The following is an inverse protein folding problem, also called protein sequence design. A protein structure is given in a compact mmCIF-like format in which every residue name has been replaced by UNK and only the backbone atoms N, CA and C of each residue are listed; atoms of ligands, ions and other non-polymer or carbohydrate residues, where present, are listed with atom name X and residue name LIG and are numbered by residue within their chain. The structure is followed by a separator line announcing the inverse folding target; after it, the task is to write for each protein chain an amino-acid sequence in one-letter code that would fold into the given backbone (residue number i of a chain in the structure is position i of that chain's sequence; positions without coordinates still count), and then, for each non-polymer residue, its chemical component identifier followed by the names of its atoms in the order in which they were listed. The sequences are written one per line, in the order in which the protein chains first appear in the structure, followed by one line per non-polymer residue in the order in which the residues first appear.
data_IF_806976818634
#
_entry.id   IF_806976818634
#
_cell.length_a   1.000
_cell.length_b   1.000
_cell.length_c   1.000
_cell.angle_alpha   90.00
_cell.angle_beta   90.00
_cell.angle_gamma   90.00
#
_symmetry.space_group_name_H-M   'P 1'
#
loop_
_entity.id
_entity.type
_entity.pdbx_description
1 polymer ?
#
# COMPACT_ATOMS: atom_id res chain seq x y z
N UNK A 1 -22.38 21.01 8.49
CA UNK A 1 -22.20 20.80 7.66
C UNK A 1 -20.49 20.58 7.48
N UNK A 2 -19.81 20.26 8.10
CA UNK A 2 -18.22 20.31 8.37
C UNK A 2 -17.25 20.34 6.79
N UNK A 3 -16.25 20.48 7.38
CA UNK A 3 -15.21 20.20 5.95
C UNK A 3 -15.56 18.73 5.73
N UNK A 4 -15.33 18.09 5.89
CA UNK A 4 -15.10 16.46 5.68
C UNK A 4 -16.68 16.32 4.86
N UNK A 5 -17.46 16.71 5.46
CA UNK A 5 -18.77 16.54 4.42
C UNK A 5 -19.03 17.53 3.31
N UNK A 6 -18.28 18.49 3.07
CA UNK A 6 -17.84 19.00 1.56
C UNK A 6 -17.30 18.52 1.05
N UNK A 7 -15.94 17.93 1.57
CA UNK A 7 -14.87 17.05 0.54
C UNK A 7 -15.60 15.83 0.16
N UNK A 8 -16.46 15.37 0.43
CA UNK A 8 -17.54 14.00 0.34
C UNK A 8 -18.12 14.50 -1.15
N UNK A 9 -18.51 15.48 -1.30
CA UNK A 9 -19.57 16.05 -2.26
C UNK A 9 -18.65 16.21 -3.91
N UNK A 10 -17.22 16.30 -3.41
CA UNK A 10 -16.44 16.25 -4.73
C UNK A 10 -15.35 15.33 -5.05
N UNK A 11 -15.26 14.12 -3.95
CA UNK A 11 -13.99 13.41 -3.86
C UNK A 11 -14.59 12.06 -3.04
N UNK A 12 -14.11 11.05 -3.48
CA UNK A 12 -14.66 9.89 -2.91
C UNK A 12 -13.24 9.81 -1.84
N UNK A 13 -14.37 9.74 -0.29
CA UNK A 13 -12.94 9.94 0.79
C UNK A 13 -12.83 7.72 1.35
N UNK A 14 -11.29 8.31 1.09
CA UNK A 14 -10.51 6.61 1.49
C UNK A 14 -9.81 6.81 2.95
N UNK A 15 -9.99 5.81 4.22
CA UNK A 15 -9.30 6.27 5.63
C UNK A 15 -8.15 5.31 5.31
N UNK A 16 -7.01 5.92 5.33
CA UNK A 16 -5.61 5.13 5.25
C UNK A 16 -4.92 4.58 6.96
N UNK A 17 -5.69 4.18 7.39
CA UNK A 17 -5.58 3.21 8.68
C UNK A 17 -6.07 1.53 8.44
N UNK A 18 -5.32 0.87 9.68
CA UNK A 18 -5.31 -0.39 10.08
C UNK A 18 -6.29 -0.22 11.20
N UNK A 19 -6.97 0.18 11.91
CA UNK A 19 -7.72 0.66 12.90
C UNK A 19 -9.03 0.27 12.78
N UNK A 20 -9.74 -0.82 12.21
CA UNK A 20 -10.98 -0.49 11.77
C UNK A 20 -12.28 -0.49 12.44
N UNK A 21 -11.86 -0.28 13.91
CA UNK A 21 -12.68 -0.10 15.48
C UNK A 21 -12.81 1.27 14.88
N UNK A 22 -12.15 2.40 14.65
CA UNK A 22 -12.43 3.59 14.35
C UNK A 22 -13.18 4.26 13.19
N UNK A 23 -12.84 3.25 11.79
CA UNK A 23 -13.15 3.90 10.72
C UNK A 23 -14.65 3.93 10.54
N UNK A 24 -15.61 3.05 11.21
CA UNK A 24 -17.06 3.84 10.94
C UNK A 24 -17.73 5.05 11.62
N UNK A 25 -17.23 5.75 12.29
CA UNK A 25 -17.27 7.28 12.63
C UNK A 25 -17.20 8.23 11.07
N UNK A 26 -16.19 7.77 10.54
CA UNK A 26 -15.83 9.26 9.47
C UNK A 26 -16.76 8.21 8.35
N UNK A 27 -17.39 7.30 8.13
CA UNK A 27 -17.58 6.24 6.73
C UNK A 27 -17.36 6.52 5.67
N UNK A 28 -16.11 5.97 5.78
CA UNK A 28 -15.29 6.00 4.23
C UNK A 28 -15.48 5.65 3.14
N UNK A 29 -15.83 5.53 2.12
CA UNK A 29 -16.13 4.33 0.80
C UNK A 29 -14.68 3.22 0.63
N UNK A 30 -13.80 3.43 0.77
CA UNK A 30 -12.77 2.67 0.30
C UNK A 30 -11.83 2.83 1.79
N UNK A 31 -10.78 2.01 2.07
CA UNK A 31 -9.93 2.04 3.12
C UNK A 31 -8.63 1.28 2.45
N UNK A 32 -7.41 2.06 2.88
CA UNK A 32 -5.82 1.69 2.46
C UNK A 32 -5.20 1.12 3.84
N UNK A 33 -4.64 0.03 3.47
CA UNK A 33 -3.04 -0.54 4.77
C UNK A 33 -1.91 -0.33 4.04
N UNK A 34 -0.90 -0.62 5.00
CA UNK A 34 0.32 -0.68 4.31
C UNK A 34 1.19 -1.41 5.56
N UNK A 35 2.44 -2.16 5.46
CA UNK A 35 2.86 -3.20 6.24
C UNK A 35 3.10 -2.38 7.90
N UNK A 36 3.53 -0.65 8.17
CA UNK A 36 3.57 0.22 8.57
C UNK A 36 1.75 -0.03 9.85
N UNK A 37 1.02 0.42 8.61
CA UNK A 37 -0.69 0.52 9.55
C UNK A 37 -0.86 -0.79 10.16
N UNK A 38 -0.44 -1.41 9.66
CA UNK A 38 -0.66 -3.34 9.64
C UNK A 38 0.10 -3.46 11.61
N UNK A 39 1.55 -3.18 11.33
CA UNK A 39 2.30 -3.37 12.28
C UNK A 39 1.74 -2.59 13.62
N UNK A 40 1.25 -1.04 13.46
CA UNK A 40 0.74 -0.65 14.47
C UNK A 40 -0.57 -0.63 15.18
N UNK A 41 -1.54 -1.62 14.09
CA UNK A 41 -2.33 -1.77 14.25
C UNK A 41 -2.45 -3.27 15.58
N UNK A 42 -1.75 -4.12 15.04
CA UNK A 42 -1.60 -5.54 15.70
C UNK A 42 -0.70 -5.49 16.99
N UNK A 43 -0.63 -4.14 17.22
CA UNK A 43 0.41 -4.03 18.50
C UNK A 43 -0.57 -3.24 19.54
N UNK A 44 -1.72 -2.63 19.22
CA UNK A 44 -3.13 -2.14 20.15
C UNK A 44 -3.67 -4.04 20.86
N UNK A 45 -3.58 -3.27 22.18
CA UNK A 45 -4.64 -4.26 22.76
C UNK A 45 -5.64 -4.95 22.14
N UNK A 46 -6.66 -4.40 21.50
CA UNK A 46 -7.99 -4.07 21.01
C UNK A 46 -7.79 -5.52 19.70
N UNK A 47 -6.72 -5.12 18.92
CA UNK A 47 -6.79 -6.16 17.81
C UNK A 47 -5.62 -7.26 18.22
N UNK A 48 -4.78 -8.02 19.38
CA UNK A 48 -3.91 -8.41 19.78
C UNK A 48 -4.67 -9.82 19.62
N UNK A 49 -5.68 -9.69 19.81
CA UNK A 49 -6.50 -11.52 19.65
C UNK A 49 -6.40 -11.67 18.29
N UNK A 50 -6.57 -10.53 17.13
CA UNK A 50 -6.50 -11.21 15.66
C UNK A 50 -5.70 -11.74 15.17
N UNK A 51 -4.22 -11.04 15.74
CA UNK A 51 -3.00 -11.99 15.47
C UNK A 51 -2.60 -13.13 16.27
N UNK A 52 -3.03 -13.16 17.46
CA UNK A 52 -2.60 -14.62 18.23
C UNK A 52 -3.58 -15.80 17.38
N UNK A 53 -4.74 -15.34 17.16
CA UNK A 53 -5.44 -16.72 16.87
C UNK A 53 -5.04 -17.15 15.55
N UNK A 54 -4.99 -15.99 14.41
CA UNK A 54 -4.42 -15.91 13.45
C UNK A 54 -3.02 -16.93 13.00
N UNK A 55 -2.35 -16.28 13.77
CA UNK A 55 -0.82 -16.86 14.03
C UNK A 55 -1.09 -18.51 14.34
N UNK A 56 -2.09 -18.41 15.56
CA UNK A 56 -2.01 -19.91 16.19
C UNK A 56 -2.61 -20.98 14.92
N UNK A 57 -3.90 -20.76 14.13
CA UNK A 57 -4.62 -21.52 12.97
C UNK A 57 -3.45 -21.45 12.07
N UNK A 58 -2.41 -20.83 11.85
CA UNK A 58 -1.46 -20.87 10.78
C UNK A 58 -0.28 -21.75 11.29
N UNK A 59 0.02 -22.38 12.44
CA UNK A 59 1.22 -22.16 12.77
C UNK A 59 2.08 -23.90 12.21
N UNK A 60 3.16 -23.09 11.98
CA UNK A 60 3.46 -24.48 11.09
C UNK A 60 3.91 -24.24 9.13
N UNK A 61 3.27 -23.18 8.81
CA UNK A 61 3.31 -22.72 8.10
C UNK A 61 4.38 -21.82 7.64
N UNK A 62 5.12 -21.31 6.57
CA UNK A 62 6.32 -20.47 6.21
C UNK A 62 5.99 -18.71 6.80
N UNK A 63 6.90 -18.37 7.39
CA UNK A 63 6.53 -17.42 8.05
C UNK A 63 5.88 -15.76 7.07
N UNK A 64 6.13 -15.76 5.63
CA UNK A 64 5.52 -15.35 4.75
C UNK A 64 4.25 -15.63 4.60
N UNK A 65 3.50 -16.56 4.55
CA UNK A 65 2.49 -17.39 4.44
C UNK A 65 1.65 -16.79 5.77
N UNK A 66 1.97 -16.81 6.79
CA UNK A 66 1.31 -16.50 8.27
C UNK A 66 0.74 -14.79 8.21
N UNK A 67 1.83 -14.01 7.49
CA UNK A 67 1.84 -12.65 7.31
C UNK A 67 0.48 -12.61 6.52
N UNK A 68 0.79 -13.26 5.36
CA UNK A 68 -0.18 -13.17 4.46
C UNK A 68 -1.54 -13.36 5.10
N UNK A 69 -2.15 -14.19 6.00
CA UNK A 69 -3.09 -14.67 6.68
C UNK A 69 -3.46 -13.07 7.13
N UNK A 70 -2.42 -12.81 8.19
CA UNK A 70 -2.68 -11.47 8.99
C UNK A 70 -3.01 -10.29 8.22
N UNK A 71 -2.61 -10.02 7.16
CA UNK A 71 -2.90 -9.07 6.25
C UNK A 71 -4.51 -9.41 5.61
N UNK A 72 -4.55 -10.31 4.96
CA UNK A 72 -6.04 -10.49 4.78
C UNK A 72 -6.86 -10.48 5.98
N UNK A 73 -6.92 -11.10 6.89
CA UNK A 73 -7.61 -10.91 8.11
C UNK A 73 -8.04 -9.65 8.70
N UNK A 74 -7.13 -8.70 8.34
CA UNK A 74 -7.26 -7.55 8.62
C UNK A 74 -8.16 -7.03 7.65
N UNK A 75 -7.88 -7.13 6.35
CA UNK A 75 -8.97 -6.53 5.18
C UNK A 75 -10.27 -6.74 4.99
N UNK A 76 -10.26 -8.24 5.65
CA UNK A 76 -11.84 -8.70 6.14
C UNK A 76 -12.49 -7.79 7.12
N UNK A 77 -12.10 -7.56 7.97
CA UNK A 77 -12.73 -6.43 9.34
C UNK A 77 -12.90 -5.40 8.72
N UNK A 78 -11.97 -4.93 7.82
CA UNK A 78 -12.01 -3.96 7.01
C UNK A 78 -13.49 -3.49 6.08
N UNK A 79 -13.35 -4.35 5.35
CA UNK A 79 -14.37 -5.05 4.19
C UNK A 79 -15.93 -4.78 5.29
N UNK A 80 -15.95 -5.12 6.01
CA UNK A 80 -17.37 -5.26 7.35
C UNK A 80 -17.51 -4.05 7.27
N UNK A 81 -16.91 -3.06 7.62
CA UNK A 81 -17.27 -1.58 7.74
C UNK A 81 -17.04 -0.69 6.62
N UNK A 82 -16.22 -0.78 5.36
CA UNK A 82 -16.75 -0.28 4.16
C UNK A 82 -17.43 -1.13 2.97
N UNK A 83 -17.82 0.18 2.62
CA UNK A 83 -19.17 -0.43 1.52
C UNK A 83 -17.84 -0.99 0.12
N UNK A 84 -17.07 0.13 0.07
CA UNK A 84 -16.20 -0.35 -1.05
C UNK A 84 -15.04 -1.06 -0.73
N UNK A 85 -13.62 -0.71 -1.10
CA UNK A 85 -12.55 -1.84 -1.68
C UNK A 85 -11.52 -1.50 -0.20
N UNK A 86 -10.81 -2.54 0.11
CA UNK A 86 -9.61 -2.33 0.77
C UNK A 86 -8.62 -2.68 0.11
N UNK A 87 -7.27 -2.00 0.02
CA UNK A 87 -5.93 -1.71 -0.18
C UNK A 87 -4.89 -2.63 0.49
N UNK A 88 -4.62 -3.97 0.06
CA UNK A 88 -3.46 -4.84 0.96
C UNK A 88 -2.65 -4.60 0.35
N UNK A 89 -1.55 -4.31 0.67
CA UNK A 89 0.07 -4.20 -0.04
C UNK A 89 1.07 -5.81 0.08
N UNK A 90 1.49 -5.94 -0.93
CA UNK A 90 2.87 -6.99 -1.39
C UNK A 90 3.74 -6.36 -0.14
N UNK A 91 4.63 -7.40 0.08
CA UNK A 91 5.92 -7.19 0.97
C UNK A 91 6.91 -6.68 -0.23
N UNK A 92 6.89 -5.50 0.48
CA UNK A 92 7.76 -4.44 -0.45
C UNK A 92 9.19 -4.76 -0.30
N UNK A 93 9.83 -6.05 -0.03
CA UNK A 93 11.22 -6.65 -0.40
C UNK A 93 10.82 -7.39 -1.67
N UNK A 94 9.93 -7.59 -2.31
CA UNK A 94 9.63 -8.15 -3.44
C UNK A 94 9.21 -7.00 -4.47
N UNK A 95 9.61 -5.68 -4.17
CA UNK A 95 9.28 -4.34 -4.94
C UNK A 95 10.44 -4.40 -6.62
N UNK A 96 11.46 -5.70 -6.07
CA UNK A 96 12.44 -5.51 -7.54
C UNK A 96 12.29 -6.72 -8.37
N UNK A 97 11.11 -7.60 -7.95
CA UNK A 97 10.88 -8.72 -8.36
C UNK A 97 10.01 -9.20 -9.08
N UNK A 98 9.40 -8.64 -10.31
CA UNK A 98 7.79 -8.55 -10.97
C UNK A 98 7.85 -10.23 -10.78
N UNK A 99 8.18 -11.17 -10.75
CA UNK A 99 7.25 -12.33 -10.86
C UNK A 99 6.88 -12.74 -9.37
N UNK A 100 7.98 -12.94 -8.46
CA UNK A 100 7.58 -12.72 -7.06
C UNK A 100 6.11 -11.94 -6.87
N UNK A 101 6.08 -10.26 -6.95
CA UNK A 101 5.31 -9.75 -7.08
C UNK A 101 3.71 -9.74 -7.52
N UNK A 102 3.67 -10.49 -8.16
CA UNK A 102 2.48 -11.20 -9.14
C UNK A 102 1.99 -12.65 -8.54
N UNK A 103 2.80 -13.00 -7.94
CA UNK A 103 3.05 -14.74 -7.43
C UNK A 103 2.54 -14.19 -6.01
N UNK A 104 2.94 -13.00 -5.40
CA UNK A 104 2.19 -12.76 -3.99
C UNK A 104 0.78 -12.01 -3.85
N UNK A 105 0.60 -11.49 -5.15
CA UNK A 105 -0.43 -10.69 -5.22
C UNK A 105 -1.47 -11.94 -5.32
N UNK A 106 -1.64 -12.80 -6.35
CA UNK A 106 -2.38 -13.79 -6.77
C UNK A 106 -2.61 -14.38 -5.84
N UNK A 107 -1.55 -14.83 -4.54
CA UNK A 107 -1.82 -15.36 -3.46
C UNK A 107 -3.12 -14.82 -2.49
N UNK A 108 -2.70 -13.75 -2.19
CA UNK A 108 -3.17 -12.50 -1.11
C UNK A 108 -4.29 -12.43 -1.98
N UNK A 109 -4.92 -12.19 -3.42
CA UNK A 109 -6.23 -12.64 -3.37
C UNK A 109 -7.05 -13.83 -3.23
N UNK A 110 -6.49 -14.86 -3.84
CA UNK A 110 -7.04 -16.56 -3.45
C UNK A 110 -7.31 -16.57 -2.28
N UNK A 111 -6.48 -16.19 -1.06
CA UNK A 111 -6.68 -15.95 0.51
C UNK A 111 -8.37 -15.19 0.35
N UNK A 112 -8.26 -13.94 0.13
CA UNK A 112 -9.99 -13.37 0.06
C UNK A 112 -10.90 -14.13 -0.56
N UNK A 113 -10.54 -14.48 -1.66
CA UNK A 113 -11.61 -15.33 -2.17
C UNK A 113 -11.88 -16.67 -1.61
N UNK A 114 -11.03 -17.54 -0.97
CA UNK A 114 -11.50 -18.27 -0.07
C UNK A 114 -11.97 -18.24 1.24
N UNK A 115 -12.11 -16.85 1.58
CA UNK A 115 -12.81 -16.23 2.45
C UNK A 115 -13.99 -15.48 2.12
N UNK A 116 -14.13 -15.56 1.32
CA UNK A 116 -16.22 -15.74 0.49
C UNK A 116 -15.87 -13.77 0.07
N UNK A 117 -14.81 -13.23 -0.23
CA UNK A 117 -14.53 -12.57 -0.56
C UNK A 117 -14.18 -11.80 -2.31
N UNK A 118 -15.08 -11.02 -2.69
CA UNK A 118 -14.95 -11.43 -4.06
C UNK A 118 -14.00 -10.04 -4.75
N UNK A 119 -12.90 -10.61 -5.43
CA UNK A 119 -11.59 -9.84 -5.83
C UNK A 119 -11.92 -8.14 -5.86
N UNK A 120 -13.28 -8.09 -6.56
CA UNK A 120 -13.08 -6.83 -6.91
C UNK A 120 -13.31 -5.94 -5.49
N UNK A 121 -14.00 -6.26 -4.77
CA UNK A 121 -13.58 -5.46 -3.33
C UNK A 121 -12.06 -5.69 -2.58
N UNK A 122 -11.25 -5.80 -3.31
CA UNK A 122 -9.33 -5.60 -3.25
C UNK A 122 -8.49 -4.71 -4.52
N UNK A 123 -7.89 -4.08 -3.89
CA UNK A 123 -6.74 -3.35 -4.65
C UNK A 123 -5.55 -4.00 -3.77
N UNK A 124 -4.69 -5.14 -4.85
CA UNK A 124 -3.61 -5.16 -4.07
C UNK A 124 -2.83 -4.04 -4.98
N UNK A 125 -1.96 -3.56 -3.21
CA UNK A 125 -0.83 -2.30 -3.33
C UNK A 125 0.53 -2.58 -3.19
N UNK A 126 1.21 -1.66 -4.65
CA UNK A 126 2.93 -2.14 -4.66
C UNK A 126 2.99 -0.71 -4.88
N UNK A 127 4.38 -1.41 -5.24
CA UNK A 127 5.57 0.05 -5.52
C UNK A 127 5.45 0.01 -6.82
N UNK A 128 5.70 1.53 -6.83
CA UNK A 128 6.08 2.13 -8.04
C UNK A 128 7.25 1.97 -8.74
N UNK A 129 7.71 0.86 -8.38
CA UNK A 129 9.05 0.53 -9.56
C UNK A 129 9.00 0.31 -10.33
N UNK A 130 9.80 -0.03 -11.44
CA UNK A 130 9.60 -0.31 -12.56
C UNK A 130 9.13 -1.91 -12.72
N UNK A 131 9.66 -2.93 -12.01
CA UNK A 131 9.77 -4.25 -11.62
C UNK A 131 7.98 -4.47 -10.80
N UNK A 132 7.64 -3.56 -10.03
CA UNK A 132 6.06 -3.23 -9.88
C UNK A 132 4.99 -2.67 -10.96
N UNK A 133 5.46 -1.78 -11.60
CA UNK A 133 4.50 -1.23 -12.73
C UNK A 133 4.28 -2.87 -13.74
N UNK A 134 5.48 -3.22 -14.09
CA UNK A 134 5.07 -4.47 -15.20
C UNK A 134 4.22 -5.55 -13.98
N UNK A 135 4.53 -5.94 -13.11
CA UNK A 135 3.84 -6.68 -12.47
C UNK A 135 2.04 -6.29 -12.13
N UNK A 136 1.94 -5.05 -11.96
CA UNK A 136 0.62 -4.73 -12.20
C UNK A 136 -0.22 -4.28 -13.14
N UNK A 137 0.44 -4.33 -14.41
CA UNK A 137 0.47 -4.91 -15.56
C UNK A 137 -0.69 -6.20 -15.92
N UNK A 138 0.61 -6.68 -15.66
CA UNK A 138 0.02 -8.50 -15.52
C UNK A 138 -1.18 -8.33 -15.06
N UNK A 139 -1.22 -8.42 -13.52
CA UNK A 139 -2.19 -8.57 -12.70
C UNK A 139 -4.05 -7.69 -12.93
N UNK A 140 -4.04 -6.78 -13.72
CA UNK A 140 -4.97 -6.45 -14.49
C UNK A 140 -5.34 -6.64 -15.40
N UNK A 141 -4.06 -7.01 -16.62
CA UNK A 141 -5.05 -8.50 -16.98
C UNK A 141 -5.27 -9.06 -17.11
N UNK A 142 -5.16 -10.04 -15.46
CA UNK A 142 -6.11 -10.73 -14.74
C UNK A 142 -7.13 -10.84 -14.48
N UNK A 143 -7.78 -9.01 -14.31
CA UNK A 143 -8.39 -8.83 -13.46
C UNK A 143 -8.51 -8.95 -11.88
N UNK A 144 -7.16 -8.54 -11.39
CA UNK A 144 -6.61 -7.97 -10.51
C UNK A 144 -5.91 -6.81 -10.32
N UNK A 145 -6.95 -5.59 -9.64
CA UNK A 145 -6.89 -4.63 -9.72
C UNK A 145 -5.74 -4.19 -8.40
N UNK A 146 -4.70 -3.23 -8.97
CA UNK A 146 -3.65 -2.72 -8.14
C UNK A 146 -3.82 -1.12 -8.15
N UNK A 147 -3.13 -1.20 -6.42
CA UNK A 147 -3.04 0.17 -6.19
C UNK A 147 -1.59 0.09 -5.85
N UNK A 148 -1.05 1.55 -7.20
CA UNK A 148 0.66 1.42 -7.01
C UNK A 148 1.08 2.75 -6.68
N UNK A 149 1.96 2.51 -5.59
CA UNK A 149 2.01 3.44 -4.48
C UNK A 149 3.54 3.82 -4.17
N UNK A 150 4.09 4.55 -3.36
CA UNK A 150 5.12 5.38 -3.26
C UNK A 150 5.76 5.96 -4.76
N UNK A 151 4.32 6.74 -5.44
CA UNK A 151 5.11 7.52 -6.60
C UNK A 151 5.00 8.73 -6.29
N UNK A 152 6.42 9.62 -6.79
CA UNK A 152 6.77 10.77 -6.25
C UNK A 152 7.65 11.25 -7.65
N UNK A 153 7.62 10.57 -8.32
CA UNK A 153 8.28 11.52 -10.21
C UNK A 153 7.53 11.14 -10.98
N UNK A 154 6.66 12.07 -12.02
CA UNK A 154 6.47 12.08 -13.37
C UNK A 154 6.37 11.10 -13.97
N UNK A 155 7.68 10.35 -14.23
CA UNK A 155 8.12 9.58 -14.85
C UNK A 155 7.37 7.94 -14.43
N UNK A 156 7.23 8.09 -13.20
CA UNK A 156 6.69 6.59 -12.76
C UNK A 156 5.05 6.94 -13.03
N UNK A 157 4.02 8.57 -12.74
CA UNK A 157 2.62 8.15 -13.13
C UNK A 157 2.47 8.09 -14.93
N UNK A 158 3.09 8.74 -15.37
CA UNK A 158 3.16 8.53 -17.07
C UNK A 158 3.20 6.40 -17.27
N UNK A 159 4.29 5.63 -16.53
CA UNK A 159 4.70 4.21 -16.47
C UNK A 159 3.31 3.45 -16.29
N UNK A 160 2.57 4.33 -14.57
CA UNK A 160 1.20 3.55 -14.34
C UNK A 160 0.59 4.18 -14.98
N UNK A 161 -0.03 5.06 -15.77
CA UNK A 161 -0.87 4.97 -16.50
C UNK A 161 -0.87 4.40 -17.98
N UNK A 162 0.26 4.29 -18.62
CA UNK A 162 0.40 3.20 -19.42
C UNK A 162 0.09 1.62 -19.09
N UNK A 163 0.43 1.50 -17.90
CA UNK A 163 -0.07 -0.05 -17.67
C UNK A 163 -1.19 -0.40 -17.61
N UNK A 164 -2.18 0.99 -17.41
CA UNK A 164 -3.53 0.67 -17.50
C UNK A 164 -4.73 1.06 -16.47
N UNK A 165 -3.98 2.30 -16.31
CA UNK A 165 -5.93 3.22 -15.46
C UNK A 165 -5.82 2.83 -13.86
N UNK A 166 -4.36 2.53 -13.17
CA UNK A 166 -4.40 2.09 -11.87
C UNK A 166 -4.66 3.23 -10.74
N UNK A 167 -5.42 2.75 -9.70
CA UNK A 167 -5.45 3.56 -8.61
C UNK A 167 -3.83 4.43 -7.88
N UNK A 168 -3.71 5.48 -8.38
CA UNK A 168 -2.26 5.98 -8.13
C UNK A 168 -2.37 7.28 -6.64
N UNK A 169 -2.19 6.74 -5.34
CA UNK A 169 -1.89 7.76 -3.97
C UNK A 169 -0.56 8.87 -4.74
N UNK A 170 -0.64 10.48 -4.46
CA UNK A 170 0.00 11.10 -4.32
C UNK A 170 1.29 10.92 -2.88
N UNK A 171 2.09 10.47 -3.15
CA UNK A 171 3.08 10.02 -1.93
C UNK A 171 3.20 11.38 -1.57
N UNK A 172 3.97 11.67 -0.22
CA UNK A 172 4.68 13.02 0.15
C UNK A 172 5.62 13.52 -0.28
N UNK A 173 5.42 14.39 -1.56
CA UNK A 173 6.16 14.87 -2.45
C UNK A 173 7.43 16.21 -1.37
N UNK A 174 6.74 16.58 -0.75
CA UNK A 174 7.38 17.71 0.16
C UNK A 174 8.44 17.86 0.70
N UNK A 175 8.37 16.25 1.12
CA UNK A 175 9.27 15.50 2.07
C UNK A 175 10.74 15.20 1.07
N UNK A 176 10.40 14.50 0.27
CA UNK A 176 11.35 14.54 -0.85
C UNK A 176 11.72 15.36 -1.55
N UNK A 177 11.08 16.54 -1.63
CA UNK A 177 12.02 17.85 -2.20
C UNK A 177 13.03 18.64 -1.20
N UNK A 178 12.11 18.42 0.25
CA UNK A 178 13.13 19.11 1.30
C UNK A 178 14.65 18.15 1.53
N UNK A 179 14.68 16.26 1.13
CA UNK A 179 16.20 15.80 1.03
C UNK A 179 17.11 16.66 -0.09
N UNK A 180 16.04 16.77 -1.19
CA UNK A 180 17.05 17.20 -2.39
C UNK A 180 17.15 18.81 -2.82
N UNK A 181 16.67 19.88 -1.82
CA UNK A 181 16.89 21.10 -1.31
C UNK A 181 18.05 20.77 -0.27
N UNK A 182 18.28 19.96 0.20
CA UNK A 182 19.47 19.55 1.51
C UNK A 182 20.89 19.19 0.66
N UNK A 183 20.52 18.15 0.17
CA UNK A 183 21.64 17.48 -0.54
C UNK A 183 22.36 18.22 -1.73
N UNK A 184 21.13 19.20 -2.41
CA UNK A 184 21.38 19.84 -3.73
C UNK A 184 22.56 21.42 -2.87
N UNK A 185 22.28 21.76 -1.89
CA UNK A 185 22.96 22.45 -0.75
C UNK A 185 24.64 22.17 -0.23
N UNK A 186 24.34 21.28 0.09
CA UNK A 186 25.94 20.00 0.16
C UNK A 186 26.72 20.18 -0.71
N UNK A 187 25.94 19.88 -1.97
CA UNK A 187 26.86 19.48 -3.06
C UNK A 187 27.39 21.40 -3.86
N UNK A 188 26.14 22.03 -3.52
CA UNK A 188 26.79 23.82 -4.38
C UNK A 188 27.81 24.16 -3.35
N UNK A 189 27.82 23.87 -1.90
CA UNK A 189 28.94 24.52 -0.70
C UNK A 189 30.24 23.85 -1.20
N UNK A 190 30.41 22.20 -1.50
CA UNK A 190 31.97 21.88 -1.71
C UNK A 190 32.27 21.99 -3.72
N UNK A 191 31.15 22.71 -4.66
CA UNK A 191 31.62 23.61 -5.41
C UNK A 191 32.49 24.85 -5.30
N UNK A 192 31.71 25.26 -4.22
CA UNK A 192 32.34 26.95 -3.83
C UNK A 192 33.72 26.90 -3.31
N UNK A 193 33.84 25.62 -2.28
CA UNK A 193 35.41 26.51 -1.77
C UNK A 193 36.39 25.30 -2.35
N UNK A 194 36.16 25.24 -3.91
CA UNK A 194 37.88 25.03 -4.31
C UNK A 194 38.74 24.24 -3.89
N UNK A 195 38.10 22.94 -3.46
CA UNK A 195 38.95 22.02 -2.93
C UNK A 195 39.64 21.11 -3.65
N UNK A 196 41.01 21.37 -4.48
CA UNK A 196 41.57 20.55 -5.37
C UNK A 196 42.26 19.36 -5.36
N UNK A 197 41.72 18.14 -5.57
CA UNK A 197 42.15 17.13 -5.10
C UNK A 197 44.37 16.71 -4.94
N UNK A 198 44.18 16.78 -3.80
CA UNK A 198 45.57 16.62 -3.58
C UNK A 198 46.32 15.68 -4.41
N UNK A 199 47.97 15.84 -5.21
CA UNK A 199 48.71 15.48 -5.37
C UNK A 199 49.35 14.05 -4.42
#
# INVERSE_FOLDING_TARGET
MNQLDQLKQHTIVVADTGNFKQLAQFAPRDATTNPSLILKAVQQPDYAPLLKETVAAHKGQPLDEIVDHVLVRFGRQILEVVPGRVSTEVDARLSFDTAASVARARRIVALYEDAGIPRERVLIKIASTWEGIQAARILEHEGIHCNLTLLFAFCQAVACGDAGGLLVPVGDAADAGREQLHAGSAAGHRLAEGEQPGQ
#
